data_IF_976020532638
#
_entry.id   IF_976020532638
#
_cell.length_a   1.000
_cell.length_b   1.000
_cell.length_c   1.000
_cell.angle_alpha   90.00
_cell.angle_beta   90.00
_cell.angle_gamma   90.00
#
_symmetry.space_group_name_H-M   'P 1'
#
loop_
_entity.id
_entity.type
_entity.pdbx_description
1 polymer ?
#
# COMPACT_ATOMS: atom_id res chain seq x y z
N UNK A 1 -0.03 5.44 8.78
CA UNK A 1 -0.32 4.26 8.05
C UNK A 1 -0.22 2.64 9.56
N UNK A 2 -1.39 1.85 8.72
CA UNK A 2 -1.44 0.57 9.58
C UNK A 2 -0.67 -0.60 8.64
N UNK A 3 -0.19 -1.16 9.77
CA UNK A 3 0.27 -2.06 9.25
C UNK A 3 -0.38 -3.06 8.61
N UNK A 4 -0.18 -4.27 8.04
CA UNK A 4 -1.22 -5.49 7.37
C UNK A 4 -0.15 -6.38 7.61
N UNK A 5 0.76 -6.68 6.73
CA UNK A 5 1.36 -7.56 6.08
C UNK A 5 3.28 -6.96 6.33
N UNK A 6 3.89 -7.68 7.08
CA UNK A 6 5.29 -7.54 7.32
C UNK A 6 5.98 -8.43 5.83
N UNK A 7 7.39 -7.22 6.05
CA UNK A 7 7.89 -7.67 5.19
C UNK A 7 8.56 -8.88 5.28
N UNK A 8 8.75 -9.78 3.44
CA UNK A 8 9.11 -11.55 3.92
C UNK A 8 8.23 -12.15 4.09
N UNK A 9 6.62 -11.74 4.30
CA UNK A 9 6.00 -12.76 4.44
C UNK A 9 5.03 -13.15 3.65
N UNK A 10 4.44 -14.13 3.07
CA UNK A 10 3.56 -14.88 2.16
C UNK A 10 2.10 -14.91 2.52
N UNK A 11 1.48 -14.52 3.74
CA UNK A 11 0.15 -14.31 3.60
C UNK A 11 -0.40 -12.98 4.04
N UNK A 12 -0.96 -12.84 2.88
CA UNK A 12 -1.99 -11.87 3.03
C UNK A 12 -3.26 -11.57 4.34
N UNK A 13 -2.64 -10.66 4.84
CA UNK A 13 -3.51 -10.41 6.28
C UNK A 13 -4.55 -8.65 5.50
N UNK A 14 -5.43 -8.63 6.42
CA UNK A 14 -6.47 -7.97 6.34
C UNK A 14 -7.65 -7.12 7.55
N UNK A 15 -7.77 -5.74 7.40
CA UNK A 15 -7.97 -5.53 8.84
C UNK A 15 -9.58 -5.52 8.41
N UNK A 16 -10.64 -6.36 9.36
CA UNK A 16 -11.73 -6.42 8.78
C UNK A 16 -12.15 -5.06 9.84
N UNK A 17 -13.11 -4.22 8.92
CA UNK A 17 -13.32 -2.96 9.28
C UNK A 17 -14.65 -2.78 10.26
N UNK A 18 -15.40 -3.60 10.66
CA UNK A 18 -16.52 -3.86 10.94
C UNK A 18 -16.21 -4.26 12.52
N UNK A 19 -15.24 -5.09 12.78
CA UNK A 19 -14.96 -6.00 13.92
C UNK A 19 -13.43 -5.41 14.26
N UNK A 20 -12.99 -4.38 13.45
CA UNK A 20 -11.54 -4.17 13.77
C UNK A 20 -10.39 -5.11 13.87
N UNK A 21 -10.61 -6.33 13.45
CA UNK A 21 -9.61 -7.71 13.86
C UNK A 21 -8.66 -7.78 12.77
N UNK A 22 -7.58 -8.54 12.44
CA UNK A 22 -6.87 -8.92 12.09
C UNK A 22 -6.87 -10.10 11.19
N UNK A 23 -7.15 -10.37 9.91
CA UNK A 23 -7.54 -12.00 9.20
C UNK A 23 -6.54 -12.47 8.35
N UNK A 24 -5.99 -13.39 8.72
CA UNK A 24 -4.99 -13.90 7.50
C UNK A 24 -6.06 -14.43 6.49
N UNK A 25 -6.65 -13.61 5.48
CA UNK A 25 -7.09 -13.51 4.25
C UNK A 25 -6.94 -14.72 3.35
N UNK A 26 -5.65 -15.08 2.93
CA UNK A 26 -5.25 -16.17 2.23
C UNK A 26 -3.77 -16.49 1.87
N UNK A 27 -2.83 -17.21 2.34
CA UNK A 27 -1.42 -17.34 1.37
C UNK A 27 -1.39 -16.98 -0.34
N UNK A 28 -0.30 -16.39 -0.68
CA UNK A 28 0.00 -16.50 -2.32
C UNK A 28 -0.10 -17.77 -2.72
N UNK A 29 -0.41 -17.98 -3.66
CA UNK A 29 -0.65 -19.60 -4.33
C UNK A 29 1.16 -19.98 -4.75
N UNK A 30 1.81 -18.51 -5.06
CA UNK A 30 3.01 -18.54 -6.01
C UNK A 30 4.40 -18.41 -4.55
N UNK A 31 5.69 -18.99 -4.81
CA UNK A 31 6.47 -18.49 -3.70
C UNK A 31 6.93 -17.11 -3.91
N UNK A 32 6.15 -16.50 -4.07
CA UNK A 32 6.54 -14.49 -3.99
C UNK A 32 6.22 -14.15 -2.07
N UNK A 33 7.29 -13.23 -1.83
CA UNK A 33 7.05 -12.93 -0.67
C UNK A 33 6.87 -11.32 -0.71
N UNK A 34 6.09 -11.06 0.37
CA UNK A 34 5.96 -9.33 0.27
C UNK A 34 7.02 -8.52 0.40
N UNK A 35 7.75 -7.86 -1.07
CA UNK A 35 9.09 -7.16 -0.67
C UNK A 35 9.55 -6.56 0.06
N UNK A 36 8.50 -5.53 0.60
CA UNK A 36 7.99 -4.48 1.61
C UNK A 36 7.15 -4.77 2.63
N UNK A 37 7.25 -3.87 3.89
CA UNK A 37 5.90 -3.70 4.69
C UNK A 37 4.83 -3.56 4.21
N UNK A 38 3.78 -3.93 4.37
CA UNK A 38 2.55 -3.43 3.11
C UNK A 38 1.46 -3.26 4.56
N UNK A 39 0.50 -1.92 3.74
CA UNK A 39 -0.66 -1.63 4.46
C UNK A 39 -1.34 -0.47 4.08
N UNK A 40 -2.12 0.41 4.65
CA UNK A 40 -2.80 1.52 4.27
C UNK A 40 -2.96 2.39 4.94
N UNK A 41 -3.28 3.63 4.70
CA UNK A 41 -3.96 4.91 4.91
C UNK A 41 -4.65 5.00 5.98
N UNK A 42 -5.38 4.88 6.84
CA UNK A 42 -6.99 4.67 7.43
C UNK A 42 -7.58 5.91 6.96
N UNK A 43 -8.39 6.60 7.12
CA UNK A 43 -9.73 7.42 6.53
C UNK A 43 -9.38 7.84 5.36
N UNK A 44 -9.22 7.10 4.26
CA UNK A 44 -9.01 7.13 2.97
C UNK A 44 -10.09 6.22 2.21
N UNK A 45 -10.25 7.08 1.03
CA UNK A 45 -11.23 5.79 0.08
C UNK A 45 -10.71 5.63 -1.09
N UNK A 46 -10.04 5.17 -2.28
CA UNK A 46 -10.45 5.36 -3.16
C UNK A 46 -11.72 4.80 -4.33
N UNK A 47 -11.49 5.27 -4.99
CA UNK A 47 -12.57 4.55 -6.30
C UNK A 47 -13.18 3.30 -6.40
N UNK A 48 -12.72 2.37 -5.81
CA UNK A 48 -13.06 0.70 -5.79
C UNK A 48 -13.61 0.97 -4.36
N UNK A 49 -13.13 1.73 -2.86
CA UNK A 49 -14.23 1.43 -2.11
C UNK A 49 -12.79 1.26 -1.22
N UNK A 50 -11.82 0.68 -1.59
CA UNK A 50 -10.46 0.65 -0.71
C UNK A 50 -10.04 1.80 0.06
N UNK A 51 -9.41 1.43 1.22
CA UNK A 51 -8.33 2.57 1.84
C UNK A 51 -7.28 2.74 0.73
N UNK A 52 -6.38 3.51 1.02
CA UNK A 52 -5.01 3.67 -0.10
C UNK A 52 -3.92 3.04 0.26
N UNK A 53 -3.64 1.91 -0.46
CA UNK A 53 -2.52 0.79 -0.30
C UNK A 53 -1.66 1.54 0.01
N UNK A 54 -0.39 1.40 0.91
CA UNK A 54 0.94 1.78 0.84
C UNK A 54 2.57 0.44 1.05
N UNK A 55 2.90 0.59 0.03
CA UNK A 55 4.52 -0.40 0.65
C UNK A 55 5.42 0.45 1.42
N UNK A 56 5.70 0.11 2.43
CA UNK A 56 6.62 0.88 3.43
C UNK A 56 8.63 0.34 3.27
N UNK A 57 9.09 1.50 2.43
CA UNK A 57 10.71 0.88 2.56
C UNK A 57 11.10 0.57 3.65
N UNK A 58 11.80 -0.46 4.16
CA UNK A 58 12.48 -0.57 5.50
C UNK A 58 13.11 -2.11 5.22
N UNK A 59 14.21 -2.11 6.18
CA UNK A 59 14.71 -3.31 6.14
C UNK A 59 14.38 -4.59 6.97
N UNK A 60 13.56 -3.96 8.26
CA UNK A 60 13.24 -4.99 8.99
C UNK A 60 11.06 -5.32 9.38
N UNK A 61 10.80 -6.47 9.40
CA UNK A 61 9.34 -6.21 9.59
C UNK A 61 8.87 -5.93 10.56
N UNK A 62 7.60 -5.23 9.96
CA UNK A 62 6.90 -4.35 11.27
C UNK A 62 5.69 -5.39 11.67
N UNK A 63 5.73 -5.41 12.83
CA UNK A 63 4.70 -5.84 13.51
C UNK A 63 2.60 -5.32 12.84
N UNK A 64 2.18 -6.23 12.13
CA UNK A 64 0.74 -6.13 12.07
C UNK A 64 -0.16 -5.40 13.15
N UNK A 65 -1.19 -4.49 12.90
CA UNK A 65 -1.56 -3.74 13.72
C UNK A 65 -1.28 -2.43 14.35
N UNK A 66 0.47 -2.85 13.72
CA UNK A 66 1.32 -1.10 14.17
C UNK A 66 0.78 0.09 13.57
N UNK A 67 1.17 0.58 13.98
CA UNK A 67 0.77 2.50 13.11
C UNK A 67 2.05 2.81 13.15
N UNK A 68 2.61 3.48 12.15
CA UNK A 68 3.49 3.90 11.56
C UNK A 68 3.89 5.28 11.12
N UNK A 69 4.65 6.38 11.17
CA UNK A 69 4.55 7.47 10.42
C UNK A 69 5.01 7.33 9.30
N UNK A 70 4.91 8.19 7.80
CA UNK A 70 5.77 7.62 7.17
C UNK A 70 5.25 9.02 6.05
N UNK A 71 6.51 9.07 5.36
CA UNK A 71 6.34 9.93 4.17
C UNK A 71 6.45 9.46 2.90
N UNK A 72 5.06 9.87 2.00
CA UNK A 72 4.78 9.76 0.65
C UNK A 72 6.15 10.10 -0.30
N UNK A 73 6.85 8.98 -1.42
CA UNK A 73 7.96 9.64 -1.96
C UNK A 73 8.04 9.18 -3.47
N UNK A 74 6.85 8.38 -3.35
CA UNK A 74 6.53 8.00 -5.17
C UNK A 74 4.98 7.22 -5.29
N UNK A 75 4.70 7.13 -6.36
CA UNK A 75 3.10 5.80 -6.21
C UNK A 75 3.54 5.33 -7.51
N UNK A 76 3.04 3.67 -7.59
CA UNK A 76 2.57 3.03 -8.76
C UNK A 76 1.16 3.07 -8.94
N UNK A 77 1.06 3.77 -10.14
CA UNK A 77 -0.82 3.08 -10.45
C UNK A 77 -0.84 2.15 -11.11
N UNK A 78 -1.82 1.55 -11.04
CA UNK A 78 -2.68 -0.17 -10.96
C UNK A 78 -3.89 0.33 -11.35
N UNK A 79 -3.96 -0.83 -11.99
CA UNK A 79 -5.54 -1.23 -12.14
C UNK A 79 -5.65 -2.68 -11.90
N UNK A 80 -6.50 -3.33 -11.23
CA UNK A 80 -7.24 -4.89 -11.58
C UNK A 80 -8.27 -4.65 -11.95
N UNK A 81 -8.97 -6.30 -11.68
CA UNK A 81 -10.22 -6.63 -12.20
C UNK A 81 -11.59 -5.64 -11.24
N UNK A 82 -11.26 -5.06 -10.09
CA UNK A 82 -11.64 -4.22 -9.30
C UNK A 82 -12.01 -3.16 -9.94
N UNK A 83 -10.80 -1.94 -10.23
CA UNK A 83 -10.97 -0.77 -11.05
C UNK A 83 -8.91 -0.13 -10.28
N UNK A 84 -8.84 0.76 -10.25
CA UNK A 84 -7.86 1.49 -10.15
C UNK A 84 -7.33 1.03 -8.32
N UNK A 85 -6.19 0.87 -8.32
CA UNK A 85 -5.87 0.07 -6.70
C UNK A 85 -4.58 1.25 -6.92
N UNK A 86 -4.30 2.30 -6.40
CA UNK A 86 -2.85 2.60 -6.61
C UNK A 86 -2.01 2.58 -5.17
N UNK A 87 -1.11 1.99 -5.52
CA UNK A 87 0.50 1.50 -4.50
C UNK A 87 1.52 2.83 -4.04
N UNK A 88 0.62 3.79 -3.06
CA UNK A 88 1.81 4.86 -2.60
C UNK A 88 3.32 4.07 -2.12
N UNK A 89 4.02 4.77 -2.70
CA UNK A 89 5.79 4.32 -1.95
C UNK A 89 5.79 5.01 -0.66
N UNK A 90 6.75 4.70 0.31
CA UNK A 90 6.50 5.60 1.64
C UNK A 90 7.65 4.93 2.11
N UNK A 91 8.46 6.22 3.04
CA UNK A 91 9.17 5.42 3.74
C UNK A 91 9.24 6.05 4.90
N UNK A 92 10.07 5.19 6.24
CA UNK A 92 9.59 5.94 7.89
C UNK A 92 9.60 7.18 7.62
N UNK A 93 9.53 8.02 8.91
CA UNK A 93 9.55 9.06 8.84
C UNK A 93 10.91 9.33 10.09
N UNK A 94 12.05 9.89 9.58
CA UNK A 94 13.59 9.54 10.29
C UNK A 94 13.76 9.23 11.80
N UNK A 95 13.00 9.47 13.01
CA UNK A 95 13.06 9.68 14.30
C UNK A 95 12.49 7.84 14.34
N UNK A 96 11.57 7.40 13.30
CA UNK A 96 11.56 5.65 13.04
C UNK A 96 12.54 4.90 12.87
N UNK A 97 13.39 5.18 11.72
CA UNK A 97 13.68 4.59 10.56
C UNK A 97 14.83 5.79 9.81
N UNK A 98 16.19 5.90 10.15
CA UNK A 98 17.03 6.96 9.91
C UNK A 98 17.64 6.34 8.00
N UNK A 99 17.48 5.06 7.48
CA UNK A 99 17.91 4.24 7.21
C UNK A 99 17.97 4.93 5.46
N UNK A 100 16.41 5.40 5.60
CA UNK A 100 15.81 5.81 4.11
C UNK A 100 15.80 7.36 4.04
N UNK A 101 16.64 7.82 4.79
CA UNK A 101 15.92 9.71 5.46
C UNK A 101 16.60 10.44 3.72
N UNK A 102 17.54 9.77 2.97
CA UNK A 102 17.61 10.55 1.99
C UNK A 102 16.86 10.70 0.54
N UNK A 103 16.18 9.69 0.29
CA UNK A 103 14.98 9.22 -0.25
C UNK A 103 13.89 10.55 -0.04
N UNK A 104 13.62 11.34 -1.21
CA UNK A 104 12.94 12.47 -1.17
C UNK A 104 12.48 12.25 -2.06
N UNK A 105 12.05 11.57 -3.59
CA UNK A 105 11.22 11.22 -4.42
C UNK A 105 11.40 9.97 -5.00
N UNK A 106 10.23 10.00 -6.18
CA UNK A 106 10.56 8.44 -6.77
C UNK A 106 11.94 8.08 -7.44
N UNK A 107 12.36 8.94 -7.81
CA UNK A 107 13.53 9.07 -8.62
C UNK A 107 14.96 8.97 -7.47
N UNK A 108 15.17 8.83 -6.58
CA UNK A 108 15.85 8.77 -5.33
C UNK A 108 15.92 7.01 -5.18
N UNK A 109 14.94 6.40 -5.20
CA UNK A 109 14.83 5.07 -5.21
C UNK A 109 15.60 4.14 -5.98
N UNK A 110 16.60 3.31 -4.96
CA UNK A 110 17.37 3.05 -6.48
C UNK A 110 16.31 1.98 -7.11
N UNK A 111 16.87 1.71 -8.67
CA UNK A 111 16.45 0.77 -9.49
C UNK A 111 15.75 -0.61 -9.32
N UNK A 112 16.67 -1.10 -8.15
CA UNK A 112 16.50 -2.85 -8.13
C UNK A 112 15.63 -2.73 -7.48
N UNK A 113 14.93 -2.16 -6.80
CA UNK A 113 14.33 -1.73 -5.19
C UNK A 113 12.45 -1.60 -5.80
N UNK A 114 12.88 -0.79 -7.03
CA UNK A 114 11.39 -0.42 -7.73
C UNK A 114 11.31 -1.49 -8.62
N UNK A 115 12.15 -2.29 -9.82
CA UNK A 115 12.16 -3.63 -10.43
C UNK A 115 11.40 -4.56 -9.03
N UNK A 116 11.89 -4.76 -8.34
CA UNK A 116 11.39 -5.69 -7.32
C UNK A 116 10.27 -5.56 -6.61
N UNK A 117 9.25 -4.01 -6.69
CA UNK A 117 8.13 -3.80 -6.37
C UNK A 117 7.44 -4.43 -7.62
N UNK A 118 7.35 -3.49 -8.75
CA UNK A 118 6.94 -3.52 -9.83
C UNK A 118 6.70 -5.27 -10.02
N UNK A 119 7.90 -6.21 -10.12
CA UNK A 119 7.88 -7.72 -10.31
C UNK A 119 6.56 -8.19 -9.38
N UNK A 120 6.76 -7.57 -8.21
CA UNK A 120 6.07 -8.41 -7.35
C UNK A 120 4.46 -7.53 -7.48
N UNK A 121 4.33 -7.25 -8.03
CA UNK A 121 2.68 -6.07 -8.04
C UNK A 121 2.40 -7.28 -9.77
N UNK A 122 3.21 -7.30 -10.06
CA UNK A 122 2.62 -7.92 -11.17
C UNK A 122 2.68 -9.11 -11.62
N UNK A 123 2.98 -10.04 -10.35
CA UNK A 123 3.14 -11.39 -10.46
C UNK A 123 2.42 -12.28 -9.11
N UNK A 124 2.30 -11.39 -8.34
CA UNK A 124 2.21 -11.75 -7.61
C UNK A 124 0.53 -12.70 -7.16
N UNK A 125 -0.27 -12.27 -8.18
CA UNK A 125 -2.01 -12.52 -8.39
C UNK A 125 -1.69 -13.88 -9.52
N UNK A 126 -0.69 -14.25 -10.15
CA UNK A 126 -0.39 -14.67 -11.55
C UNK A 126 -1.50 -16.36 -11.56
N UNK A 127 -0.82 -16.70 -10.29
CA UNK A 127 -1.71 -18.01 -9.97
C UNK A 127 -3.53 -18.11 -9.26
N UNK A 128 -3.79 -16.83 -9.23
CA UNK A 128 -4.92 -16.74 -8.81
C UNK A 128 -6.11 -16.41 -10.24
N UNK A 129 -7.29 -17.46 -9.85
CA UNK A 129 -7.94 -17.60 -10.68
C UNK A 129 -8.85 -16.04 -11.33
N UNK A 130 -8.40 -15.84 -12.33
CA UNK A 130 -9.97 -14.83 -12.91
C UNK A 130 -9.34 -13.41 -12.29
N UNK A 131 -8.18 -13.35 -11.88
CA UNK A 131 -7.16 -12.04 -11.16
C UNK A 131 -6.05 -11.40 -12.05
N UNK A 132 -5.99 -9.87 -12.42
CA UNK A 132 -4.91 -9.71 -12.61
C UNK A 132 -4.20 -7.95 -12.37
N UNK A 133 -3.11 -7.63 -12.36
CA UNK A 133 -3.04 -6.44 -11.78
C UNK A 133 -2.25 -5.93 -13.50
N UNK A 134 -2.61 -5.00 -14.02
CA UNK A 134 -1.82 -4.34 -15.27
C UNK A 134 -1.04 -2.48 -14.16
N UNK A 135 -0.05 -2.18 -14.43
CA UNK A 135 0.99 -1.35 -14.74
C UNK A 135 0.19 -0.11 -15.91
N UNK A 136 0.42 1.00 -14.91
CA UNK A 136 -0.27 2.33 -15.63
C UNK A 136 1.06 2.74 -16.06
N UNK A 137 1.94 3.15 -15.09
CA UNK A 137 3.24 3.90 -14.46
C UNK A 137 3.62 3.92 -13.03
N UNK A 138 4.88 4.30 -13.08
CA UNK A 138 4.98 5.16 -11.53
C UNK A 138 4.77 6.45 -12.33
N UNK A 139 4.79 7.65 -10.84
CA UNK A 139 4.75 8.81 -10.81
C UNK A 139 5.49 9.18 -9.30
N UNK A 140 5.53 10.54 -9.20
CA UNK A 140 6.24 10.91 -8.06
C UNK A 140 5.40 11.38 -6.89
N UNK A 141 6.22 11.75 -5.96
CA UNK A 141 5.50 12.17 -4.39
C UNK A 141 4.42 13.29 -4.44
N UNK A 142 4.48 13.91 -5.62
CA UNK A 142 3.45 15.42 -5.82
C UNK A 142 2.11 14.76 -6.26
N UNK A 143 2.04 13.77 -6.84
CA UNK A 143 0.67 12.79 -7.30
C UNK A 143 0.25 11.72 -6.34
N UNK A 144 1.16 11.52 -5.50
CA UNK A 144 0.76 10.29 -4.63
C UNK A 144 0.76 11.06 -3.45
N UNK A 145 0.80 12.62 -3.09
CA UNK A 145 -0.10 13.05 -2.15
C UNK A 145 -1.29 13.61 -2.67
N UNK A 146 -1.55 14.09 -3.67
CA UNK A 146 -2.88 14.50 -4.26
C UNK A 146 -3.89 13.43 -4.35
N UNK A 147 -3.68 12.06 -4.61
CA UNK A 147 -4.04 10.65 -4.51
C UNK A 147 -4.71 10.18 -2.92
N UNK A 148 -3.40 10.47 -2.00
CA UNK A 148 -4.09 10.14 -0.71
C UNK A 148 -5.10 11.59 -0.50
N UNK A 149 -4.72 12.90 -0.38
CA UNK A 149 -6.26 13.52 -0.22
C UNK A 149 -6.90 13.75 -0.96
N UNK A 150 -7.27 13.30 -2.46
CA UNK A 150 -8.73 12.98 -2.91
C UNK A 150 -9.36 11.57 -1.91
N UNK A 151 -8.32 10.97 -1.83
CA UNK A 151 -9.15 9.78 -1.09
C UNK A 151 -9.41 10.36 0.32
N UNK A 152 -8.82 10.83 0.99
CA UNK A 152 -9.50 11.61 2.05
C UNK A 152 -10.84 12.75 2.26
N UNK A 153 -10.78 13.17 0.93
CA UNK A 153 -12.12 13.74 1.36
C UNK A 153 -13.14 12.64 0.37
N UNK A 154 -12.96 11.65 -0.17
CA UNK A 154 -14.09 10.78 -0.38
C UNK A 154 -14.11 9.99 0.79
N UNK A 155 -13.50 9.54 1.36
CA UNK A 155 -13.76 9.13 2.89
C UNK A 155 -14.38 10.06 3.75
N UNK A 156 -14.20 11.22 3.91
CA UNK A 156 -15.21 11.79 4.62
C UNK A 156 -16.61 12.31 3.93
N UNK A 157 -16.80 12.24 2.71
CA UNK A 157 -18.09 12.80 2.18
C UNK A 157 -19.09 11.01 2.33
N UNK A 158 -18.12 10.10 2.15
CA UNK A 158 -18.66 8.87 2.51
C UNK A 158 -19.36 8.64 3.90
N UNK A 159 -18.38 8.88 4.99
CA UNK A 159 -18.57 9.16 6.10
C UNK A 159 -19.95 9.98 6.37
N UNK A 160 -20.02 11.37 5.71
CA UNK A 160 -21.23 12.29 6.03
C UNK A 160 -22.91 11.75 5.21
N UNK A 161 -22.47 10.90 4.71
CA UNK A 161 -23.23 10.06 3.66
C UNK A 161 -23.91 9.06 4.34
N UNK A 162 -23.33 8.18 4.88
CA UNK A 162 -24.03 7.42 5.71
C UNK A 162 -23.62 6.93 7.30
N UNK A 163 -23.41 8.20 7.84
CA UNK A 163 -23.25 8.22 9.15
C UNK A 163 -24.55 9.41 9.93
N UNK A 164 -25.61 9.29 8.82
CA UNK A 164 -26.87 10.09 8.84
C UNK A 164 -28.05 8.91 9.92
N UNK A 165 -27.62 8.04 11.12
CA UNK A 165 -28.99 7.92 11.49
C UNK A 165 -28.65 8.51 12.72
#
# INVERSE_FOLDING_TARGET
MIIEIPKGNNIKYEIDVESGLLFANRKLPSSMIYPCNYGFIPRTRESNGDPVDVFILGDDPLLPMSVIEVNPIGILLTEDQDGKDSKIIAKPVEKVDATYCMLTDLTDIPPTILNTLEHFVLHHKDLEKDKYVKIERWDNKTLAKTIISEAINRYDIFMKTHNKI
#
